data_IF_203412373644
#
_entry.id   IF_203412373644
#
_cell.length_a   1.000
_cell.length_b   1.000
_cell.length_c   1.000
_cell.angle_alpha   90.00
_cell.angle_beta   90.00
_cell.angle_gamma   90.00
#
_symmetry.space_group_name_H-M   'P 1'
#
loop_
_entity.id
_entity.type
_entity.pdbx_description
1 polymer ?
#
# COMPACT_ATOMS: atom_id res chain seq x y z
N UNK A 1 -12.72 14.11 20.44
CA UNK A 1 -11.61 13.28 19.63
C UNK A 1 -10.64 14.10 18.77
N UNK A 2 -9.44 13.76 19.49
CA UNK A 2 -8.05 14.31 18.71
C UNK A 2 -7.53 14.38 17.29
N UNK A 3 -7.92 14.75 16.05
CA UNK A 3 -7.53 14.20 14.89
C UNK A 3 -6.43 15.48 13.87
N UNK A 4 -5.81 14.66 13.76
CA UNK A 4 -4.14 14.80 12.87
C UNK A 4 -4.88 14.85 10.95
N UNK A 5 -4.64 16.39 10.01
CA UNK A 5 -5.10 16.34 9.34
C UNK A 5 -3.83 15.89 8.43
N UNK A 6 -3.41 15.25 7.24
CA UNK A 6 -2.63 15.51 6.09
C UNK A 6 -3.26 15.44 4.41
N UNK A 7 -2.80 16.31 4.39
CA UNK A 7 -2.96 15.93 2.65
C UNK A 7 -1.89 16.37 1.60
N UNK A 8 -2.44 15.51 0.12
CA UNK A 8 -1.73 15.59 -1.06
C UNK A 8 -0.94 17.01 -1.39
N UNK A 9 -0.13 17.41 -1.92
CA UNK A 9 -0.38 18.88 -2.34
C UNK A 9 -0.74 18.92 -3.54
N UNK A 10 -2.14 19.30 -3.07
CA UNK A 10 -2.91 19.71 -4.53
C UNK A 10 -3.83 20.69 -3.87
N UNK A 11 -4.20 21.76 -4.21
CA UNK A 11 -4.72 22.93 -4.07
C UNK A 11 -6.21 22.48 -3.33
N UNK A 12 -6.48 21.96 -4.17
CA UNK A 12 -8.63 21.61 -3.72
C UNK A 12 -8.09 20.54 -2.17
N UNK A 13 -7.29 19.85 -2.45
CA UNK A 13 -7.05 18.66 -1.02
C UNK A 13 -6.70 19.38 0.06
N UNK A 14 -5.89 20.94 -0.33
CA UNK A 14 -5.11 21.58 0.98
C UNK A 14 -6.09 22.71 1.30
N UNK A 15 -7.15 23.10 0.62
CA UNK A 15 -8.18 24.11 0.82
C UNK A 15 -9.07 23.23 2.21
N UNK A 16 -9.06 21.84 1.30
CA UNK A 16 -10.05 20.81 2.23
C UNK A 16 -9.97 20.38 3.71
N UNK A 17 -8.52 20.57 3.50
CA UNK A 17 -7.80 19.98 5.23
C UNK A 17 -8.03 21.64 6.17
N UNK A 18 -7.87 22.75 5.03
CA UNK A 18 -7.87 24.02 6.14
C UNK A 18 -9.30 24.44 6.39
N UNK A 19 -11.04 24.14 6.06
CA UNK A 19 -11.78 23.37 6.21
C UNK A 19 -12.13 23.03 6.98
N UNK A 20 -11.49 21.52 7.04
CA UNK A 20 -11.36 20.22 7.96
C UNK A 20 -11.00 20.72 9.37
N UNK A 21 -9.21 21.54 9.43
CA UNK A 21 -9.08 21.98 10.71
C UNK A 21 -9.84 23.27 10.97
N UNK A 22 -10.57 24.05 10.50
CA UNK A 22 -11.07 25.25 11.29
C UNK A 22 -12.20 24.88 12.06
N UNK A 23 -13.10 23.37 11.56
CA UNK A 23 -13.87 23.02 11.82
C UNK A 23 -14.02 21.96 13.45
N UNK A 24 -12.77 21.19 13.15
CA UNK A 24 -12.74 20.33 14.35
C UNK A 24 -11.34 20.32 15.04
N UNK A 25 -11.04 21.20 14.72
CA UNK A 25 -9.14 21.50 15.45
C UNK A 25 -8.25 20.56 14.07
N UNK A 26 -6.86 20.83 15.14
CA UNK A 26 -5.98 20.09 14.39
C UNK A 26 -4.64 19.90 15.62
N UNK A 27 -4.39 18.37 15.86
CA UNK A 27 -3.44 17.76 16.45
C UNK A 27 -2.27 17.13 15.64
N UNK A 28 -0.84 17.17 16.59
CA UNK A 28 0.20 16.40 16.01
C UNK A 28 -0.20 15.02 15.59
N UNK A 29 0.47 14.11 15.17
CA UNK A 29 0.00 12.99 14.73
C UNK A 29 0.24 12.11 15.69
N UNK A 30 1.63 12.47 16.81
CA UNK A 30 1.53 11.46 17.92
C UNK A 30 0.52 11.59 18.83
N UNK A 31 0.19 12.93 18.86
CA UNK A 31 -1.37 12.86 19.94
C UNK A 31 -2.65 12.72 19.67
N UNK A 32 -2.70 12.37 18.09
CA UNK A 32 -4.00 12.47 17.58
C UNK A 32 -4.52 10.48 17.84
N UNK A 33 -5.73 10.87 18.28
CA UNK A 33 -7.10 9.41 18.02
C UNK A 33 -6.86 8.57 16.91
N UNK A 34 -6.85 9.58 15.32
CA UNK A 34 -7.21 9.33 14.08
C UNK A 34 -6.06 10.51 13.12
N UNK A 35 -5.80 10.05 12.38
CA UNK A 35 -5.04 10.39 10.97
C UNK A 35 -5.77 10.92 10.09
N UNK A 36 -6.41 11.83 10.00
CA UNK A 36 -7.30 11.52 8.02
C UNK A 36 -6.31 12.48 6.87
N UNK A 37 -6.33 11.18 6.21
CA UNK A 37 -5.33 11.53 4.68
C UNK A 37 -6.39 11.97 3.71
N UNK A 38 -6.31 13.06 3.29
CA UNK A 38 -6.84 13.60 2.38
C UNK A 38 -6.04 13.96 0.33
N UNK A 39 -6.60 12.72 0.00
CA UNK A 39 -5.98 12.33 -1.22
C UNK A 39 -6.49 11.32 -2.28
N UNK A 40 -5.78 10.29 -2.72
CA UNK A 40 -5.93 9.09 -3.29
C UNK A 40 -5.33 8.23 -2.89
N UNK A 41 -5.12 6.76 -3.37
CA UNK A 41 -5.56 5.82 -2.50
C UNK A 41 -3.50 5.74 -2.59
N UNK A 42 -2.71 6.14 -3.48
CA UNK A 42 -1.08 6.08 -3.30
C UNK A 42 -1.02 7.52 -2.12
N UNK A 43 -1.84 8.34 -1.55
CA UNK A 43 -1.22 9.17 -0.37
C UNK A 43 -1.69 8.63 0.91
N UNK A 44 -2.75 7.35 0.58
CA UNK A 44 -2.85 6.45 1.93
C UNK A 44 -1.92 5.64 2.58
N UNK A 45 -1.64 5.48 1.33
CA UNK A 45 -0.21 4.35 1.49
C UNK A 45 0.95 4.80 2.11
N UNK A 46 1.27 6.05 1.27
CA UNK A 46 2.37 7.33 1.47
C UNK A 46 2.39 7.07 2.80
N UNK A 47 0.96 7.49 3.59
CA UNK A 47 0.55 8.08 5.05
C UNK A 47 0.50 6.90 5.73
N UNK A 48 0.13 5.53 5.34
CA UNK A 48 0.38 4.78 6.17
C UNK A 48 1.67 4.05 6.36
N UNK A 49 2.93 4.39 5.60
CA UNK A 49 4.22 4.09 5.67
C UNK A 49 4.86 5.14 6.74
N UNK A 50 4.44 6.44 6.76
CA UNK A 50 4.73 7.53 7.31
C UNK A 50 4.72 7.11 8.76
N UNK A 51 3.42 6.59 9.07
CA UNK A 51 2.39 6.90 10.41
C UNK A 51 2.35 5.61 10.97
N UNK A 52 3.14 4.93 10.56
CA UNK A 52 3.12 3.03 11.29
C UNK A 52 3.46 2.78 12.33
N UNK A 53 4.27 3.72 12.48
CA UNK A 53 4.84 3.24 13.87
C UNK A 53 4.30 3.64 14.85
N UNK A 54 3.30 4.57 14.69
CA UNK A 54 2.52 5.60 15.80
C UNK A 54 1.11 4.41 16.39
N UNK A 55 1.18 3.29 15.40
CA UNK A 55 -0.64 2.36 15.43
C UNK A 55 -1.48 2.96 15.79
N UNK A 56 -1.56 4.27 14.92
CA UNK A 56 -3.12 4.86 14.83
C UNK A 56 -3.50 4.99 13.76
N UNK A 57 -5.36 4.82 13.81
CA UNK A 57 -6.06 4.66 12.70
C UNK A 57 -5.81 5.48 11.59
N UNK A 58 -6.16 4.77 10.66
CA UNK A 58 -5.59 6.11 9.23
C UNK A 58 -6.72 6.07 8.53
N UNK A 59 -7.38 7.38 8.20
CA UNK A 59 -8.75 7.29 7.38
C UNK A 59 -8.97 8.55 6.43
N UNK A 60 -8.82 7.84 5.29
CA UNK A 60 -8.58 8.19 3.99
C UNK A 60 -10.02 8.86 3.53
N UNK A 61 -9.71 10.29 2.64
CA UNK A 61 -10.94 10.71 2.16
C UNK A 61 -10.23 11.28 0.91
N UNK A 62 -11.18 10.93 -0.20
CA UNK A 62 -10.71 11.61 -1.80
C UNK A 62 -12.12 12.52 -1.90
N UNK A 63 -11.54 13.14 -3.13
CA UNK A 63 -12.36 14.33 -4.12
C UNK A 63 -12.97 13.42 -5.34
N UNK A 64 -12.58 12.18 -5.81
CA UNK A 64 -13.01 11.79 -7.12
C UNK A 64 -13.35 10.47 -7.07
N UNK A 65 -13.00 9.86 -8.14
CA UNK A 65 -13.52 8.20 -8.12
C UNK A 65 -13.12 7.46 -6.97
N UNK A 66 -13.88 6.84 -6.20
CA UNK A 66 -13.42 6.03 -5.08
C UNK A 66 -12.69 5.00 -5.42
N UNK A 67 -11.55 5.05 -4.11
CA UNK A 67 -10.41 4.51 -4.46
C UNK A 67 -10.65 3.13 -3.51
N UNK A 68 -9.73 1.86 -3.98
CA UNK A 68 -9.76 1.15 -2.83
C UNK A 68 -9.98 0.92 -1.22
N UNK A 69 -9.41 2.23 -0.74
CA UNK A 69 -8.56 2.43 0.62
C UNK A 69 -8.92 3.84 1.17
N UNK A 70 -9.91 4.29 0.06
CA UNK A 70 -10.39 5.81 0.51
C UNK A 70 -12.33 6.18 0.39
N UNK A 71 -12.32 7.16 1.26
CA UNK A 71 -13.96 7.06 1.45
C UNK A 71 -14.01 8.68 0.75
N UNK A 72 -15.82 8.73 0.95
CA UNK A 72 -15.88 10.30 0.05
C UNK A 72 -15.33 11.15 0.81
N UNK A 73 -14.78 12.06 0.48
CA UNK A 73 -14.83 13.23 0.90
C UNK A 73 -16.17 14.10 1.29
N UNK A 74 -16.32 14.55 2.75
CA UNK A 74 -17.46 15.19 3.28
C UNK A 74 -16.99 16.08 4.74
N UNK A 75 -17.52 16.76 4.69
CA UNK A 75 -16.87 18.40 5.73
C UNK A 75 -17.59 18.36 7.13
N UNK A 76 -19.24 17.60 6.82
CA UNK A 76 -19.62 17.57 7.69
C UNK A 76 -19.73 16.26 8.22
N UNK A 77 -20.20 15.96 9.51
CA UNK A 77 -20.07 14.26 10.34
C UNK A 77 -19.08 13.45 10.40
N UNK A 78 -17.97 14.19 10.71
CA UNK A 78 -16.43 13.07 10.35
C UNK A 78 -16.79 12.48 11.66
N UNK A 79 -16.39 12.97 12.87
CA UNK A 79 -16.68 12.33 13.80
C UNK A 79 -17.30 11.25 13.83
N UNK A 80 -18.46 11.77 13.86
CA UNK A 80 -19.51 9.84 13.48
C UNK A 80 -19.11 8.86 13.09
N UNK A 81 -18.46 9.67 11.90
CA UNK A 81 -17.88 8.30 10.58
C UNK A 81 -16.75 7.65 11.10
N UNK A 82 -16.02 9.10 11.62
CA UNK A 82 -14.48 7.88 12.43
C UNK A 82 -15.24 6.72 13.50
N UNK A 83 -15.95 7.07 14.43
CA UNK A 83 -16.48 5.96 15.46
C UNK A 83 -17.21 5.24 14.78
N UNK A 84 -17.70 5.21 13.92
CA UNK A 84 -18.84 4.01 12.66
C UNK A 84 -18.14 3.35 11.99
N UNK A 85 -16.58 4.24 11.64
CA UNK A 85 -15.63 3.53 10.33
C UNK A 85 -15.49 1.99 10.86
N UNK A 86 -15.11 0.89 10.44
CA UNK A 86 -14.97 -0.68 10.07
C UNK A 86 -13.14 -0.38 9.88
N UNK A 87 -12.44 -1.06 11.22
CA UNK A 87 -10.71 -1.11 11.16
C UNK A 87 -10.56 -1.69 10.62
N UNK A 88 -9.66 -1.60 9.57
CA UNK A 88 -9.03 -3.01 9.06
C UNK A 88 -7.60 -2.95 8.92
N UNK A 89 -7.41 -4.09 9.55
CA UNK A 89 -5.59 -3.93 9.92
C UNK A 89 -5.04 -4.53 8.67
N UNK A 90 -3.86 -3.52 7.73
CA UNK A 90 -3.18 -4.21 6.84
C UNK A 90 -1.81 -4.39 7.70
N UNK A 91 -1.25 -5.58 6.60
CA UNK A 91 0.04 -6.26 7.07
C UNK A 91 0.95 -6.12 6.21
N UNK A 92 1.88 -5.35 6.33
CA UNK A 92 2.81 -5.41 5.53
C UNK A 92 3.75 -6.21 5.15
N UNK A 93 4.12 -6.68 3.98
CA UNK A 93 5.79 -7.35 3.73
C UNK A 93 6.98 -7.24 4.52
N UNK A 94 7.65 -7.84 5.24
CA UNK A 94 8.98 -7.57 5.40
C UNK A 94 10.30 -8.20 4.03
N UNK A 95 10.78 -7.40 3.55
CA UNK A 95 11.66 -7.70 2.65
C UNK A 95 12.86 -7.91 3.74
N UNK A 96 13.91 -9.01 3.31
CA UNK A 96 15.29 -9.06 3.43
C UNK A 96 16.08 -9.75 1.96
N UNK A 97 16.99 -8.69 1.86
CA UNK A 97 17.71 -9.30 0.62
C UNK A 97 19.28 -9.49 0.89
N UNK A 98 19.92 -9.97 0.19
CA UNK A 98 21.15 -10.15 0.63
C UNK A 98 22.19 -9.54 -0.63
N UNK A 99 22.77 -8.21 -0.97
CA UNK A 99 23.47 -8.52 -2.72
C UNK A 99 24.73 -8.77 -2.46
N UNK A 100 25.18 -8.99 -3.75
CA UNK A 100 26.55 -9.70 -4.52
C UNK A 100 27.72 -9.62 -2.85
N UNK A 101 27.84 -8.31 -2.55
CA UNK A 101 28.67 -8.58 -0.91
C UNK A 101 28.65 -8.74 -0.06
N UNK A 102 27.43 -9.62 -0.02
CA UNK A 102 26.84 -9.94 1.69
C UNK A 102 25.90 -9.35 2.34
N UNK A 103 25.95 -7.78 1.80
CA UNK A 103 25.50 -6.52 2.59
C UNK A 103 23.70 -7.25 2.62
N UNK A 104 23.27 -7.02 3.95
CA UNK A 104 21.75 -7.46 3.84
C UNK A 104 20.90 -6.14 4.13
N UNK A 105 19.91 -5.81 3.11
CA UNK A 105 19.09 -4.60 3.10
C UNK A 105 17.55 -5.34 3.82
N UNK A 106 17.24 -4.68 4.61
CA UNK A 106 15.53 -4.88 4.69
C UNK A 106 14.91 -3.73 4.44
N UNK A 107 13.63 -3.47 4.12
CA UNK A 107 12.75 -2.97 3.60
C UNK A 107 11.52 -3.45 4.09
N UNK A 108 10.20 -2.54 3.82
CA UNK A 108 8.89 -3.04 4.13
C UNK A 108 8.14 -2.54 2.85
N UNK A 109 7.25 -3.00 2.44
CA UNK A 109 6.35 -2.95 1.55
C UNK A 109 4.59 -3.27 1.96
N UNK A 110 3.80 -2.00 2.04
CA UNK A 110 2.60 -2.32 2.36
C UNK A 110 1.62 -3.03 1.13
N UNK A 111 2.14 -2.53 0.01
CA UNK A 111 1.53 -3.09 -1.29
C UNK A 111 1.78 -4.51 -1.88
N UNK A 112 3.38 -4.33 -2.37
CA UNK A 112 3.81 -5.47 -3.13
C UNK A 112 5.60 -5.65 -2.78
N UNK A 113 6.43 -6.25 -2.89
CA UNK A 113 7.90 -6.50 -3.37
C UNK A 113 7.87 -7.28 -4.75
N UNK A 114 8.22 -6.46 -5.63
CA UNK A 114 9.11 -6.88 -6.57
C UNK A 114 10.54 -6.68 -6.96
N UNK A 115 10.61 -8.50 -7.43
CA UNK A 115 12.07 -8.61 -8.44
C UNK A 115 12.12 -8.65 -9.95
N UNK A 116 12.97 -7.73 -10.63
CA UNK A 116 12.78 -7.73 -11.91
C UNK A 116 13.84 -7.77 -12.72
N UNK A 117 14.34 -8.83 -13.61
CA UNK A 117 15.73 -8.58 -14.84
C UNK A 117 16.20 -7.57 -15.15
N UNK A 118 17.29 -7.27 -15.02
CA UNK A 118 18.05 -5.77 -14.89
C UNK A 118 18.45 -5.76 -16.75
N UNK A 119 18.66 -7.02 -17.23
CA UNK A 119 19.04 -7.10 -18.52
C UNK A 119 18.41 -8.00 -19.92
N UNK A 120 18.95 -8.04 -20.79
CA UNK A 120 17.84 -8.83 -21.87
C UNK A 120 17.44 -9.92 -21.53
N UNK A 121 18.24 -10.87 -21.10
CA UNK A 121 18.35 -12.22 -20.38
C UNK A 121 17.66 -12.41 -19.82
N UNK A 122 16.16 -13.38 -19.76
CA UNK A 122 15.33 -13.90 -18.76
C UNK A 122 15.85 -14.32 -17.47
N UNK A 123 15.45 -13.99 -16.05
CA UNK A 123 15.90 -14.09 -14.49
C UNK A 123 15.60 -15.66 -14.68
N UNK A 124 16.51 -16.20 -13.89
CA UNK A 124 16.27 -17.86 -13.51
C UNK A 124 16.28 -17.55 -12.19
N UNK A 125 15.01 -17.94 -11.67
CA UNK A 125 14.73 -17.90 -10.16
C UNK A 125 14.14 -19.17 -9.16
N UNK A 126 15.23 -19.25 -8.49
CA UNK A 126 13.96 -20.39 -7.35
C UNK A 126 13.01 -19.70 -6.49
N UNK A 127 11.53 -20.76 -6.25
CA UNK A 127 10.98 -20.35 -5.59
C UNK A 127 10.90 -21.39 -4.28
N UNK A 128 11.12 -20.51 -2.84
CA UNK A 128 10.58 -21.57 -2.01
C UNK A 128 9.77 -20.90 -1.31
N UNK A 129 8.48 -21.89 -0.20
CA UNK A 129 7.89 -21.36 0.39
C UNK A 129 8.10 -22.20 1.72
N UNK A 130 8.05 -21.77 2.58
CA UNK A 130 8.37 -22.31 4.63
C UNK A 130 9.50 -23.45 4.20
N UNK A 131 10.73 -23.03 3.75
CA UNK A 131 11.76 -23.65 3.21
C UNK A 131 11.89 -24.96 2.28
N UNK A 132 10.82 -25.24 1.98
CA UNK A 132 10.46 -25.92 0.79
C UNK A 132 10.64 -25.46 -0.47
N UNK A 133 11.44 -26.27 -1.63
CA UNK A 133 11.62 -25.57 -2.98
C UNK A 133 10.09 -25.87 -3.54
N UNK A 134 9.15 -24.86 -4.02
CA UNK A 134 8.31 -25.15 -4.63
C UNK A 134 8.37 -25.19 -6.24
N UNK A 135 9.71 -24.62 -6.58
CA UNK A 135 9.75 -24.03 -8.14
C UNK A 135 11.07 -24.59 -7.94
N UNK A 136 11.71 -25.21 -8.98
CA UNK A 136 13.44 -25.54 -9.29
C UNK A 136 14.10 -24.23 -9.78
N UNK A 137 13.04 -23.71 -10.85
CA UNK A 137 13.63 -22.82 -11.66
C UNK A 137 12.74 -22.29 -12.84
N UNK A 138 12.26 -20.93 -12.33
CA UNK A 138 11.63 -20.25 -13.04
C UNK A 138 12.14 -19.27 -13.74
N UNK A 139 11.79 -19.13 -15.39
CA UNK A 139 12.28 -18.92 -16.23
C UNK A 139 11.20 -17.33 -16.37
N UNK A 140 11.96 -16.40 -15.82
CA UNK A 140 10.83 -14.82 -16.15
C UNK A 140 11.66 -13.77 -16.53
N UNK A 141 10.67 -12.39 -16.47
CA UNK A 141 10.94 -11.43 -16.71
C UNK A 141 11.01 -10.86 -15.12
N UNK A 142 10.73 -11.45 -14.55
CA UNK A 142 10.14 -11.52 -12.72
C UNK A 142 9.57 -11.66 -11.78
N UNK A 143 9.19 -11.34 -10.71
CA UNK A 143 8.17 -11.93 -9.39
C UNK A 143 7.70 -10.58 -8.99
N UNK A 144 6.46 -10.86 -8.65
CA UNK A 144 5.63 -9.95 -7.35
C UNK A 144 5.40 -10.66 -6.16
N UNK A 145 5.24 -10.45 -5.22
CA UNK A 145 4.89 -10.90 -4.09
C UNK A 145 4.23 -9.64 -3.45
N UNK A 146 2.70 -9.81 -3.59
CA UNK A 146 1.99 -8.91 -3.09
C UNK A 146 1.00 -8.85 -1.87
N UNK A 147 0.47 -8.11 -1.02
CA UNK A 147 -0.34 -8.19 0.01
C UNK A 147 -1.40 -7.78 -0.49
N UNK A 148 -2.73 -8.27 0.71
CA UNK A 148 -4.04 -8.37 -0.07
C UNK A 148 -3.81 -6.68 -0.68
N UNK A 149 -3.85 -5.27 0.15
CA UNK A 149 -3.83 -3.76 0.02
C UNK A 149 -3.07 -3.60 -1.29
N UNK A 150 -2.28 -4.32 -2.31
CA UNK A 150 -1.36 -4.29 -3.05
C UNK A 150 -2.02 -5.47 -4.29
N UNK A 151 -2.62 -5.79 -4.02
CA UNK A 151 -3.45 -7.17 -5.04
C UNK A 151 -4.03 -6.43 -6.20
N UNK A 152 -4.75 -4.94 -6.00
CA UNK A 152 -5.27 -4.46 -6.74
C UNK A 152 -4.46 -3.23 -7.65
N UNK A 153 -3.19 -3.35 -7.30
CA UNK A 153 -1.97 -2.07 -8.00
C UNK A 153 -0.97 -3.26 -8.68
N UNK A 154 0.22 -3.20 -9.21
CA UNK A 154 1.08 -3.64 -9.84
C UNK A 154 1.07 -5.41 -10.44
N UNK A 155 0.74 -6.39 -8.94
CA UNK A 155 -0.03 -7.40 -8.92
C UNK A 155 -1.22 -7.55 -9.88
N UNK A 156 -2.45 -6.99 -10.13
CA UNK A 156 -3.18 -6.92 -11.12
C UNK A 156 -3.29 -6.55 -12.22
N UNK A 157 -2.13 -5.54 -12.43
CA UNK A 157 -1.60 -5.47 -13.94
C UNK A 157 -0.79 -6.34 -14.40
N UNK A 158 -0.43 -7.50 -13.36
CA UNK A 158 0.55 -8.06 -14.05
C UNK A 158 -0.19 -9.60 -14.20
N UNK A 159 -1.54 -9.51 -14.24
CA UNK A 159 -3.20 -10.60 -13.93
C UNK A 159 -3.01 -11.54 -13.01
N UNK A 160 -2.29 -10.87 -11.86
CA UNK A 160 -2.12 -11.68 -10.20
C UNK A 160 -3.86 -11.13 -9.73
N UNK A 161 -4.26 -12.56 -8.98
CA UNK A 161 -5.65 -12.19 -8.33
C UNK A 161 -5.96 -11.35 -7.24
N UNK A 162 -6.99 -10.18 -7.36
CA UNK A 162 -7.48 -9.42 -5.89
C UNK A 162 -7.59 -10.22 -4.85
N UNK A 163 -7.19 -9.91 -3.65
CA UNK A 163 -7.46 -10.47 -2.36
C UNK A 163 -7.79 -9.11 -1.72
N UNK A 164 -9.09 -9.57 -1.25
CA UNK A 164 -9.99 -9.15 -0.45
C UNK A 164 -9.38 -8.71 0.77
N UNK A 165 -9.36 -6.91 1.17
CA UNK A 165 -8.53 -6.89 2.30
C UNK A 165 -8.67 -7.53 3.78
N UNK A 166 -7.82 -7.00 4.81
CA UNK A 166 -7.98 -8.02 6.08
C UNK A 166 -7.86 -9.46 5.67
N UNK A 167 -7.74 -9.95 4.80
CA UNK A 167 -7.29 -11.05 4.43
C UNK A 167 -5.69 -11.63 5.31
N UNK A 168 -5.76 -12.61 5.35
CA UNK A 168 -4.03 -13.30 5.70
C UNK A 168 -3.39 -13.73 4.90
N UNK A 169 -3.69 -13.55 3.47
CA UNK A 169 -3.06 -14.09 2.68
C UNK A 169 -2.17 -13.17 1.29
N UNK A 170 -0.95 -13.71 0.71
CA UNK A 170 -0.33 -13.07 -0.16
C UNK A 170 -0.78 -13.19 -1.41
N UNK A 171 -0.10 -12.56 -2.76
CA UNK A 171 -0.63 -13.31 -4.31
C UNK A 171 1.10 -13.13 -4.23
N UNK A 172 1.54 -14.55 -5.27
CA UNK A 172 2.71 -14.50 -5.73
C UNK A 172 2.26 -14.72 -7.16
N UNK A 173 2.59 -13.78 -8.34
CA UNK A 173 2.68 -13.31 -9.43
C UNK A 173 4.16 -13.27 -10.55
N UNK A 174 4.25 -14.17 -11.08
CA UNK A 174 5.33 -13.58 -12.32
C UNK A 174 5.29 -13.22 -13.50
N UNK A 175 5.96 -12.16 -13.82
CA UNK A 175 6.13 -11.49 -15.04
C UNK A 175 6.78 -12.09 -16.44
N UNK A 176 5.80 -12.38 -17.43
CA UNK A 176 6.48 -12.18 -18.80
C UNK A 176 6.70 -11.43 -19.34
N UNK A 177 6.74 -10.87 -20.09
CA UNK A 177 6.83 -9.60 -21.21
C UNK A 177 6.37 -10.70 -22.43
N UNK A 178 5.69 -10.59 -23.28
CA UNK A 178 4.88 -10.53 -24.47
C UNK A 178 6.20 -10.95 -25.87
N UNK A 179 6.74 -12.01 -25.91
CA UNK A 179 7.13 -12.49 -26.79
C UNK A 179 6.68 -11.85 -28.33
N UNK A 180 7.18 -10.87 -28.90
CA UNK A 180 6.48 -10.35 -30.48
C UNK A 180 7.18 -10.96 -30.79
N UNK A 181 7.14 -12.31 -31.42
CA UNK A 181 6.98 -13.78 -32.41
C UNK A 181 6.84 -12.42 -33.79
N UNK A 182 7.49 -11.47 -34.27
CA UNK A 182 7.47 -11.04 -35.62
C UNK A 182 7.35 -11.96 -36.83
#
# INVERSE_FOLDING_TARGET
>A
MKICFVSFPLEKNIEAQEKLIKKYGHYEPEEADFIVALGGDGFILKSLHNYMKLNKPIYGMNFGSVGFLMNDYKLDGLEERLNNAQLTKLRPLVMKTLNPTGQEIKAIAINEISIRREKYQAAKIQIMIDNEVRIEELVCDGVILSTAAGSTGYNYSASGPIIPLGSNAVSYTHLTLPTNLS
#
